data_IF_579657573559
#
_entry.id   IF_579657573559
#
_cell.length_a   1.000
_cell.length_b   1.000
_cell.length_c   1.000
_cell.angle_alpha   90.00
_cell.angle_beta   90.00
_cell.angle_gamma   90.00
#
_symmetry.space_group_name_H-M   'P 1'
#
loop_
_entity.id
_entity.type
_entity.pdbx_description
1 polymer ?
#
# COMPACT_ATOMS: atom_id res chain seq x y z
N UNK A 1 -18.46 -14.31 -11.90
CA UNK A 1 -18.38 -12.96 -11.19
C UNK A 1 -16.85 -13.09 -10.25
N UNK A 2 -15.97 -13.38 -11.36
CA UNK A 2 -14.10 -13.45 -10.23
C UNK A 2 -13.84 -12.16 -10.68
N UNK A 3 -14.19 -11.52 -10.50
CA UNK A 3 -12.96 -9.89 -10.43
C UNK A 3 -11.91 -10.53 -9.46
N UNK A 4 -10.48 -10.35 -9.76
CA UNK A 4 -9.80 -11.24 -8.65
C UNK A 4 -9.50 -10.45 -7.58
N UNK A 5 -10.04 -9.21 -7.02
CA UNK A 5 -9.57 -8.63 -6.00
C UNK A 5 -10.14 -8.45 -4.66
N UNK A 6 -11.50 -9.05 -4.42
CA UNK A 6 -11.69 -9.25 -2.63
C UNK A 6 -11.12 -10.29 -1.79
N UNK A 7 -11.05 -11.61 -3.01
CA UNK A 7 -10.58 -12.43 -2.03
C UNK A 7 -9.12 -12.27 -1.94
N UNK A 8 -7.89 -12.02 -2.83
CA UNK A 8 -6.65 -11.95 -2.49
C UNK A 8 -6.69 -10.96 -1.59
N UNK A 9 -7.40 -9.76 -1.39
CA UNK A 9 -6.93 -8.65 -0.45
C UNK A 9 -7.53 -9.31 0.92
N UNK A 10 -8.51 -10.02 1.48
CA UNK A 10 -8.88 -10.19 2.66
C UNK A 10 -7.64 -11.15 3.15
N UNK A 11 -7.57 -12.22 2.20
CA UNK A 11 -6.30 -13.17 2.51
C UNK A 11 -4.92 -12.87 3.30
N UNK A 12 -4.74 -11.67 2.10
CA UNK A 12 -3.07 -10.84 2.61
C UNK A 12 -3.49 -9.89 3.64
N UNK A 13 -4.52 -9.40 4.06
CA UNK A 13 -5.06 -8.66 5.33
C UNK A 13 -5.11 -9.66 6.46
N UNK A 14 -5.61 -10.70 6.05
CA UNK A 14 -5.24 -11.60 7.57
C UNK A 14 -3.76 -12.04 7.83
N UNK A 15 -3.24 -12.73 6.50
CA UNK A 15 -1.71 -13.31 6.86
C UNK A 15 -0.73 -12.00 7.32
N UNK A 16 -0.82 -10.64 6.83
CA UNK A 16 -0.52 -9.85 7.68
C UNK A 16 -1.08 -9.52 9.26
N UNK A 17 -1.95 -9.80 9.63
CA UNK A 17 -2.88 -9.06 10.98
C UNK A 17 -2.17 -10.12 11.97
N UNK A 18 -2.30 -11.59 10.89
CA UNK A 18 -2.17 -12.75 12.16
C UNK A 18 -0.45 -12.90 12.55
N UNK A 19 0.15 -12.82 11.52
CA UNK A 19 1.69 -12.52 11.65
C UNK A 19 3.03 -11.63 12.32
N UNK A 20 2.01 -10.09 12.08
CA UNK A 20 2.80 -9.08 12.77
C UNK A 20 2.32 -7.92 12.95
N UNK A 21 0.80 -8.01 13.37
CA UNK A 21 -0.52 -7.36 13.26
C UNK A 21 -0.53 -6.00 12.64
N UNK A 22 -0.41 -6.36 11.00
CA UNK A 22 -0.36 -5.49 10.01
C UNK A 22 -1.40 -5.65 9.12
N UNK A 23 -1.92 -4.51 7.91
CA UNK A 23 -2.77 -4.79 7.04
C UNK A 23 -1.96 -3.88 5.96
N UNK A 24 -2.71 -4.39 4.82
CA UNK A 24 -2.88 -3.82 4.13
C UNK A 24 -3.40 -2.19 3.72
N UNK A 25 -2.76 -0.95 3.20
CA UNK A 25 -3.10 0.05 2.84
C UNK A 25 -3.65 0.58 1.81
N UNK A 26 -4.64 1.20 1.64
CA UNK A 26 -4.98 2.04 0.64
C UNK A 26 -4.49 3.43 -0.01
N UNK A 27 -3.86 3.88 -1.31
CA UNK A 27 -3.15 4.53 -1.38
C UNK A 27 -3.21 5.56 -1.01
N UNK A 28 -5.05 6.50 0.07
CA UNK A 28 -4.54 7.43 0.45
C UNK A 28 -4.43 7.59 1.58
N UNK A 29 -4.25 6.11 2.34
CA UNK A 29 -3.81 5.78 3.57
C UNK A 29 -2.15 5.90 3.79
N UNK A 30 -1.86 5.54 2.22
CA UNK A 30 -0.08 5.20 2.37
C UNK A 30 0.54 6.70 2.28
N UNK A 31 0.00 7.49 1.23
CA UNK A 31 0.43 8.92 0.91
C UNK A 31 0.38 9.61 2.32
N UNK A 32 -0.80 9.69 3.15
CA UNK A 32 -0.46 10.51 4.15
C UNK A 32 0.42 9.94 5.97
N UNK A 33 0.40 8.68 5.40
CA UNK A 33 2.09 8.21 6.35
C UNK A 33 2.94 8.39 5.79
N UNK A 34 3.69 8.16 4.58
CA UNK A 34 4.82 8.53 4.02
C UNK A 34 5.03 10.17 4.33
N UNK A 35 4.08 11.34 3.78
CA UNK A 35 4.05 12.62 4.03
C UNK A 35 4.17 12.78 5.43
N UNK A 36 3.14 12.12 6.57
CA UNK A 36 3.07 11.97 8.00
C UNK A 36 5.23 11.57 8.53
N UNK A 37 5.51 10.97 7.61
CA UNK A 37 6.95 10.30 8.20
C UNK A 37 8.21 11.93 7.06
N UNK A 38 7.66 12.70 6.61
CA UNK A 38 8.61 13.70 6.34
C UNK A 38 9.28 13.48 5.00
N UNK A 39 8.70 12.28 4.34
CA UNK A 39 8.85 11.90 2.36
C UNK A 39 8.22 12.88 1.91
N UNK A 40 8.45 13.26 0.52
CA UNK A 40 7.94 13.91 -0.54
C UNK A 40 7.81 12.87 -1.69
N UNK A 41 6.76 12.76 -1.90
CA UNK A 41 6.27 11.15 -2.94
C UNK A 41 6.37 12.16 -4.48
N UNK A 42 6.95 11.50 -5.66
CA UNK A 42 7.44 11.93 -6.60
C UNK A 42 6.16 11.72 -7.16
N UNK A 43 5.93 10.45 -7.59
CA UNK A 43 5.26 8.91 -8.26
C UNK A 43 4.61 8.42 -7.85
N UNK A 44 3.07 7.96 -7.72
CA UNK A 44 2.73 6.72 -7.74
C UNK A 44 1.93 5.65 -9.35
N UNK A 45 2.56 4.98 -9.00
CA UNK A 45 2.53 3.78 -10.32
C UNK A 45 2.01 2.68 -9.97
N UNK A 46 0.86 1.91 -11.02
CA UNK A 46 0.48 0.71 -10.62
C UNK A 46 1.89 -0.40 -11.38
N UNK A 47 1.98 -1.27 -10.82
CA UNK A 47 3.11 -2.44 -11.16
C UNK A 47 1.92 -3.72 -11.91
N UNK A 48 1.16 -3.77 -10.85
CA UNK A 48 0.02 -4.85 -11.56
C UNK A 48 -1.12 -4.41 -10.84
N UNK A 49 -2.11 -5.09 -10.92
CA UNK A 49 -3.86 -4.96 -10.42
C UNK A 49 -3.55 -5.36 -8.66
N UNK A 50 -2.86 -5.74 -8.34
CA UNK A 50 -2.32 -5.82 -6.60
C UNK A 50 -1.05 -5.10 -6.06
N UNK A 51 -0.62 -4.36 -7.23
CA UNK A 51 0.85 -3.60 -6.29
C UNK A 51 1.09 -1.77 -6.85
N UNK A 52 1.58 -0.80 -6.02
CA UNK A 52 2.19 -0.10 -6.76
C UNK A 52 3.04 0.23 -6.08
N UNK A 53 4.17 0.95 -7.07
CA UNK A 53 5.03 1.33 -6.79
C UNK A 53 5.04 3.08 -6.08
N UNK A 54 5.74 3.39 -4.91
CA UNK A 54 6.05 5.01 -4.83
C UNK A 54 7.34 5.62 -4.86
N UNK A 55 7.54 6.10 -5.47
CA UNK A 55 8.72 6.80 -5.90
C UNK A 55 9.18 8.18 -4.66
N UNK A 56 9.84 7.96 -4.05
CA UNK A 56 10.03 8.78 -2.99
C UNK A 56 11.27 9.06 -2.17
N UNK A 57 11.57 11.03 -1.91
CA UNK A 57 12.70 11.21 -1.70
C UNK A 57 12.40 12.33 -0.09
N UNK A 58 13.88 12.12 0.47
CA UNK A 58 13.80 12.56 1.83
C UNK A 58 14.54 13.84 1.55
N UNK A 59 13.94 15.00 1.46
CA UNK A 59 14.24 16.17 1.35
C UNK A 59 15.48 16.61 2.38
N UNK A 60 16.41 17.69 1.80
CA UNK A 60 17.53 18.06 2.44
C UNK A 60 17.14 18.86 3.71
#
# INVERSE_FOLDING_TARGET
>A
DDTPSMRFSTAMDLLLLLNVGGAKHTTDSMVGRLTDAGLVIDDIRPVNPYLHAFDCTVPE
#
